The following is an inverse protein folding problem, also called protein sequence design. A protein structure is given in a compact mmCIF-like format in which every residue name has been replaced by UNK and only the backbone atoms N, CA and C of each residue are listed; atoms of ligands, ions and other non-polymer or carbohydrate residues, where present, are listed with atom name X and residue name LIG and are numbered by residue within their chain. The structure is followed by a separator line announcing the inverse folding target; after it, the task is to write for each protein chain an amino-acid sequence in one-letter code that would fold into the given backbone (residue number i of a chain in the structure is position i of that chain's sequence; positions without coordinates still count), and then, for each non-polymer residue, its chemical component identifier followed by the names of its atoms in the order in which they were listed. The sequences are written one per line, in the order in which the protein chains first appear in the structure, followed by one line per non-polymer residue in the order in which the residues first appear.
data_IF_584549385004
#
_entry.id   IF_584549385004
#
_cell.length_a   1.000
_cell.length_b   1.000
_cell.length_c   1.000
_cell.angle_alpha   90.00
_cell.angle_beta   90.00
_cell.angle_gamma   90.00
#
_symmetry.space_group_name_H-M   'P 1'
#
loop_
_entity.id
_entity.type
_entity.pdbx_description
1 polymer ?
#
# COMPACT_ATOMS: atom_id res chain seq x y z
N UNK A 1 24.46 -30.12 50.42
CA UNK A 1 23.60 -28.92 51.04
C UNK A 1 23.10 -28.12 49.20
N UNK A 2 22.44 -28.34 48.56
CA UNK A 2 22.40 -27.69 47.42
C UNK A 2 21.80 -26.32 47.77
N UNK A 3 22.80 -25.45 46.58
CA UNK A 3 22.42 -23.96 46.62
C UNK A 3 21.97 -23.49 45.48
N UNK A 4 20.94 -22.98 44.92
CA UNK A 4 20.38 -23.18 43.26
C UNK A 4 20.67 -22.19 42.16
N UNK A 5 21.43 -22.68 41.18
CA UNK A 5 21.22 -21.11 40.41
C UNK A 5 19.93 -20.35 39.81
N UNK A 6 20.37 -18.70 39.51
CA UNK A 6 19.11 -18.56 39.15
C UNK A 6 19.92 -17.54 38.28
N UNK A 7 19.60 -18.30 36.93
CA UNK A 7 20.55 -17.44 35.45
C UNK A 7 18.94 -16.93 34.82
N UNK A 8 19.02 -15.49 35.22
CA UNK A 8 17.86 -14.60 34.19
C UNK A 8 18.49 -14.83 32.75
N UNK A 9 18.27 -15.82 32.10
CA UNK A 9 18.16 -15.34 29.86
C UNK A 9 17.26 -14.70 30.12
N UNK A 10 17.28 -13.79 29.48
CA UNK A 10 16.02 -12.58 28.91
C UNK A 10 16.51 -12.72 27.38
N UNK A 11 15.16 -13.68 26.91
CA UNK A 11 15.23 -13.70 25.58
C UNK A 11 14.61 -12.67 24.55
N UNK A 12 14.86 -11.71 24.55
CA UNK A 12 14.96 -10.60 23.34
C UNK A 12 14.54 -11.52 21.83
N UNK A 13 13.12 -11.87 21.84
CA UNK A 13 12.50 -11.79 20.63
C UNK A 13 12.64 -11.19 19.37
N UNK A 14 13.45 -10.44 18.97
CA UNK A 14 13.44 -9.94 17.05
C UNK A 14 12.64 -10.96 16.47
N UNK A 15 11.15 -10.68 16.37
CA UNK A 15 10.46 -11.01 15.17
C UNK A 15 10.76 -10.02 14.18
N UNK A 16 11.40 -10.06 13.36
CA UNK A 16 11.25 -9.95 12.06
C UNK A 16 10.29 -10.17 11.24
N UNK A 17 9.15 -9.32 11.20
CA UNK A 17 8.32 -9.74 10.23
C UNK A 17 9.20 -9.85 8.68
N UNK A 18 8.73 -10.93 8.72
CA UNK A 18 8.84 -10.98 6.96
C UNK A 18 8.10 -10.22 6.47
N UNK A 19 8.07 -9.37 5.28
CA UNK A 19 6.93 -8.62 4.58
C UNK A 19 6.56 -10.06 3.88
N UNK A 20 5.56 -10.58 4.31
CA UNK A 20 4.47 -11.24 3.38
C UNK A 20 4.34 -10.48 2.35
N UNK A 21 4.85 -9.53 1.26
CA UNK A 21 4.75 -9.68 -0.11
C UNK A 21 3.63 -10.36 -0.55
N UNK A 22 2.04 -9.80 -0.55
CA UNK A 22 1.52 -9.95 -1.78
C UNK A 22 2.07 -9.63 -3.00
N UNK A 23 1.45 -10.50 -3.53
CA UNK A 23 2.19 -10.38 -5.58
C UNK A 23 1.76 -8.95 -5.60
N UNK A 24 2.14 -8.70 -6.88
CA UNK A 24 2.07 -7.39 -7.89
C UNK A 24 0.59 -7.33 -8.36
N UNK A 25 -0.65 -8.37 -7.37
CA UNK A 25 -1.99 -8.02 -7.56
C UNK A 25 -2.68 -7.44 -7.15
N UNK A 26 -1.78 -6.10 -6.23
CA UNK A 26 -2.22 -5.04 -6.09
C UNK A 26 -2.29 -4.21 -7.88
N UNK A 27 -1.98 -4.27 -8.35
CA UNK A 27 -2.74 -3.75 -9.78
C UNK A 27 -3.48 -3.99 -10.71
N UNK A 28 -3.38 -5.23 -10.43
CA UNK A 28 -5.24 -5.76 -10.72
C UNK A 28 -6.25 -5.60 -10.61
N UNK A 29 -6.16 -4.74 -8.92
CA UNK A 29 -7.53 -4.38 -8.52
C UNK A 29 -8.10 -3.53 -9.03
N UNK A 30 -7.27 -2.60 -9.98
CA UNK A 30 -7.46 -1.20 -10.77
C UNK A 30 -8.54 -1.57 -11.56
N UNK A 31 -9.66 -1.34 -11.69
CA UNK A 31 -11.04 -1.30 -12.89
C UNK A 31 -11.64 -2.56 -12.42
N UNK A 32 -11.60 -3.11 -11.44
CA UNK A 32 -12.50 -4.32 -10.74
C UNK A 32 -13.48 -3.97 -10.72
N UNK A 33 -14.48 -4.90 -10.46
CA UNK A 33 -16.07 -4.61 -10.18
C UNK A 33 -16.06 -5.10 -8.85
N UNK A 34 -17.55 -4.40 -7.75
CA UNK A 34 -17.56 -5.26 -6.69
C UNK A 34 -17.59 -6.61 -6.25
N UNK A 35 -17.80 -7.54 -7.67
CA UNK A 35 -17.84 -8.94 -7.44
C UNK A 35 -16.77 -9.31 -7.86
N UNK A 36 -15.70 -8.70 -8.52
CA UNK A 36 -14.04 -9.18 -8.48
C UNK A 36 -13.34 -8.87 -7.68
N UNK A 37 -13.83 -7.76 -6.67
CA UNK A 37 -12.67 -7.33 -5.46
C UNK A 37 -13.02 -8.06 -4.54
N UNK A 38 -14.81 -8.62 -3.97
CA UNK A 38 -14.81 -9.48 -3.45
C UNK A 38 -14.67 -10.81 -3.57
N UNK A 39 -14.08 -11.38 -4.59
CA UNK A 39 -13.67 -13.00 -4.91
C UNK A 39 -11.78 -12.40 -4.77
N UNK A 40 -11.25 -11.56 -5.05
CA UNK A 40 -9.90 -11.34 -4.93
C UNK A 40 -9.23 -11.33 -3.54
N UNK A 41 -10.40 -10.32 -2.49
CA UNK A 41 -10.12 -9.74 -1.42
C UNK A 41 -11.35 -10.10 -0.17
N UNK A 42 -12.00 -10.88 -0.37
CA UNK A 42 -13.23 -11.26 0.09
C UNK A 42 -13.86 -10.25 0.99
N UNK A 43 -14.79 -9.89 1.68
CA UNK A 43 -15.69 -9.25 2.45
C UNK A 43 -14.69 -7.94 2.92
N UNK A 44 -14.63 -6.52 2.87
CA UNK A 44 -14.32 -5.20 3.70
C UNK A 44 -14.44 -5.55 4.90
N UNK A 45 -13.37 -4.85 5.92
CA UNK A 45 -13.83 -4.15 7.04
C UNK A 45 -14.37 -3.68 7.72
N UNK A 46 -14.44 -2.62 6.82
CA UNK A 46 -15.52 -1.87 6.92
C UNK A 46 -15.60 -0.99 5.37
N UNK A 47 -16.90 -0.28 4.99
CA UNK A 47 -17.44 0.58 4.55
C UNK A 47 -17.79 1.94 4.89
N UNK A 48 -16.87 3.13 4.25
CA UNK A 48 -17.77 4.36 4.50
C UNK A 48 -17.11 5.33 3.36
N UNK A 49 -17.52 6.84 3.45
CA UNK A 49 -16.95 8.00 2.47
C UNK A 49 -15.92 8.44 2.91
N UNK A 50 -15.17 8.82 1.81
CA UNK A 50 -13.66 9.90 1.71
C UNK A 50 -14.05 10.84 1.25
N UNK A 51 -14.06 12.11 2.15
CA UNK A 51 -13.98 13.35 1.09
C UNK A 51 -12.58 13.53 0.27
N UNK A 52 -12.77 13.81 -0.81
CA UNK A 52 -11.16 14.41 -1.10
C UNK A 52 -11.17 15.73 -1.15
N UNK A 53 -10.11 16.04 -1.68
CA UNK A 53 -9.65 17.78 -1.88
C UNK A 53 -10.84 18.71 -2.21
N UNK A 54 -11.37 18.11 -3.23
CA UNK A 54 -12.53 18.74 -3.47
C UNK A 54 -13.92 18.47 -2.84
N UNK A 55 -14.93 19.77 -2.72
CA UNK A 55 -15.85 19.20 -1.42
C UNK A 55 -17.01 18.85 -2.56
N UNK A 56 -17.13 18.43 -3.60
CA UNK A 56 -18.12 17.16 -3.95
C UNK A 56 -17.52 16.07 -4.39
N UNK A 57 -16.42 15.85 -3.99
CA UNK A 57 -16.11 14.40 -4.08
C UNK A 57 -15.84 13.52 -3.20
N UNK A 58 -17.51 12.97 -2.98
CA UNK A 58 -16.96 12.07 -1.82
C UNK A 58 -16.82 10.18 -2.69
N UNK A 59 -15.73 10.11 -2.02
CA UNK A 59 -15.43 8.47 -2.27
C UNK A 59 -15.72 7.27 -1.45
N UNK A 60 -16.62 6.47 -2.19
CA UNK A 60 -16.85 5.58 -1.35
C UNK A 60 -15.45 4.53 -1.39
N UNK A 61 -14.84 3.85 -0.31
CA UNK A 61 -14.18 3.22 0.33
C UNK A 61 -14.51 2.15 1.00
N UNK A 62 -13.93 0.61 0.28
CA UNK A 62 -13.34 -0.59 1.02
C UNK A 62 -12.49 -0.30 1.87
N UNK A 63 -12.23 -0.69 3.14
CA UNK A 63 -11.63 -0.94 4.07
C UNK A 63 -11.16 -2.19 4.38
N UNK A 64 -9.75 -2.85 4.08
CA UNK A 64 -9.31 -3.90 4.64
C UNK A 64 -8.34 -4.27 5.70
N UNK A 65 -8.27 -5.65 6.19
CA UNK A 65 -7.81 -5.60 7.52
C UNK A 65 -6.28 -5.83 7.72
N UNK A 66 -5.83 -5.57 6.70
CA UNK A 66 -4.46 -5.24 6.29
C UNK A 66 -3.89 -4.16 6.07
N UNK A 67 -4.74 -2.52 6.20
CA UNK A 67 -4.90 -1.31 5.89
C UNK A 67 -4.89 -1.25 4.83
N UNK A 68 -5.32 -1.30 3.68
CA UNK A 68 -4.93 -1.11 2.41
C UNK A 68 -7.20 -0.73 2.63
N UNK A 69 -6.41 0.69 1.13
CA UNK A 69 -8.11 1.24 0.93
C UNK A 69 -8.58 1.55 -0.31
N UNK A 70 -9.77 0.48 -0.68
CA UNK A 70 -10.05 0.48 -2.11
C UNK A 70 -11.09 1.72 -2.65
N UNK A 71 -11.15 2.69 -3.06
CA UNK A 71 -11.90 3.61 -3.62
C UNK A 71 -12.57 3.44 -5.11
N UNK A 72 -13.95 3.72 -4.79
CA UNK A 72 -14.76 3.73 -6.29
C UNK A 72 -15.34 4.25 -6.82
N UNK A 73 -14.84 4.73 -8.29
CA UNK A 73 -15.49 5.23 -9.22
C UNK A 73 -16.38 4.89 -9.87
N UNK A 74 -18.15 5.20 -9.84
CA UNK A 74 -18.93 4.41 -10.18
C UNK A 74 -18.88 3.18 -9.74
N UNK A 75 -18.94 1.92 -10.72
CA UNK A 75 -19.00 0.85 -9.84
C UNK A 75 -17.16 0.12 -10.63
N UNK A 76 -16.71 0.73 -10.68
CA UNK A 76 -15.47 0.13 -10.65
C UNK A 76 -14.29 0.65 -9.50
N UNK A 77 -13.07 -0.44 -9.17
CA UNK A 77 -11.68 0.62 -8.67
C UNK A 77 -11.54 1.44 -9.21
N UNK A 78 -10.46 2.79 -8.98
CA UNK A 78 -10.04 3.92 -9.28
C UNK A 78 -8.39 4.00 -9.11
N UNK A 79 -8.56 3.84 -7.31
CA UNK A 79 -7.66 4.01 -6.89
C UNK A 79 -7.26 2.68 -5.87
N UNK A 80 -6.41 2.37 -5.41
CA UNK A 80 -6.31 1.85 -4.20
C UNK A 80 -4.90 2.39 -3.44
N UNK A 81 -5.17 2.67 -2.09
CA UNK A 81 -4.54 3.44 -1.16
C UNK A 81 -3.89 2.29 -0.14
N UNK A 82 -2.41 2.22 0.24
CA UNK A 82 -1.75 1.34 1.62
C UNK A 82 -1.12 2.57 2.32
N UNK A 83 -1.45 2.37 3.74
CA UNK A 83 -1.02 3.48 4.69
C UNK A 83 0.39 2.89 5.42
N UNK A 84 0.71 3.64 6.33
CA UNK A 84 1.68 3.29 7.05
C UNK A 84 1.97 2.39 8.01
N UNK A 85 0.67 1.56 8.30
CA UNK A 85 0.59 0.39 8.89
C UNK A 85 0.57 -0.59 8.22
N UNK A 86 0.24 -0.85 6.52
CA UNK A 86 0.40 -1.74 5.54
C UNK A 86 2.07 -2.26 5.73
N UNK A 87 1.75 -3.56 5.67
CA UNK A 87 3.15 -4.59 6.21
C UNK A 87 3.49 -5.12 5.17
N UNK A 88 3.10 -5.00 4.05
CA UNK A 88 3.03 -5.89 2.63
C UNK A 88 4.21 -5.14 2.02
N UNK A 89 3.95 -5.36 0.41
CA UNK A 89 5.23 -4.42 -0.45
C UNK A 89 3.89 -4.47 -1.50
N UNK A 90 4.07 -3.36 -2.61
CA UNK A 90 3.24 -3.38 -3.57
C UNK A 90 4.88 -2.74 -4.45
N UNK A 91 4.68 -3.78 -5.88
CA UNK A 91 6.03 -3.65 -6.93
C UNK A 91 7.30 -3.68 -6.62
N UNK A 92 7.72 -4.57 -4.87
CA UNK A 92 9.00 -4.07 -4.33
C UNK A 92 9.04 -3.18 -3.61
N UNK A 93 8.41 -1.79 -3.75
CA UNK A 93 8.06 -0.45 -2.64
C UNK A 93 7.29 -1.73 -1.27
N UNK A 94 7.69 -1.34 -0.48
CA UNK A 94 6.84 -1.04 1.14
C UNK A 94 7.11 0.30 1.83
N UNK A 95 6.36 0.47 2.69
CA UNK A 95 5.78 1.33 3.79
C UNK A 95 7.68 1.35 4.85
N UNK A 96 8.15 2.27 4.97
CA UNK A 96 9.38 3.33 5.56
C UNK A 96 10.83 2.48 4.65
N UNK A 97 10.49 2.49 3.32
CA UNK A 97 11.68 2.36 3.16
C UNK A 97 12.38 3.70 2.72
N UNK A 98 13.38 3.44 2.48
CA UNK A 98 14.39 4.92 2.07
C UNK A 98 14.03 5.09 0.79
N UNK A 99 13.98 6.60 0.70
CA UNK A 99 14.25 7.42 -0.61
C UNK A 99 15.83 6.60 -1.54
N UNK A 100 17.05 6.42 -0.90
CA UNK A 100 17.62 6.20 -1.80
C UNK A 100 17.55 4.68 -2.22
N UNK A 101 16.89 3.87 -1.11
CA UNK A 101 16.82 2.68 -1.95
C UNK A 101 15.33 2.34 -2.80
N UNK A 102 14.11 3.63 -2.63
CA UNK A 102 13.39 3.62 -3.72
C UNK A 102 13.40 3.57 -4.93
N UNK A 103 14.67 5.08 -5.15
CA UNK A 103 15.76 5.28 -6.05
C UNK A 103 15.99 4.24 -6.88
N UNK A 104 16.96 3.74 -5.97
CA UNK A 104 17.34 2.43 -6.31
C UNK A 104 16.74 1.55 -7.33
N UNK A 105 15.46 1.16 -6.51
CA UNK A 105 14.22 0.14 -6.61
C UNK A 105 13.96 0.56 -8.25
N UNK A 106 13.80 1.74 -8.66
CA UNK A 106 12.83 2.46 -9.37
C UNK A 106 13.73 2.18 -10.89
N UNK A 107 15.08 1.79 -10.27
CA UNK A 107 16.11 2.14 -12.10
C UNK A 107 15.99 3.13 -12.68
N UNK A 108 15.77 4.53 -11.94
CA UNK A 108 15.62 5.85 -12.88
C UNK A 108 14.48 5.87 -13.85
N UNK A 109 13.61 4.90 -13.57
CA UNK A 109 11.54 5.25 -13.74
C UNK A 109 10.66 6.04 -13.17
N UNK A 110 11.81 6.32 -12.11
CA UNK A 110 10.75 7.79 -11.09
C UNK A 110 10.79 8.85 -11.16
N UNK A 111 10.10 9.68 -10.92
CA UNK A 111 9.45 10.88 -11.11
C UNK A 111 9.52 11.44 -10.04
N UNK A 112 9.77 12.35 -9.19
CA UNK A 112 10.20 13.64 -8.26
C UNK A 112 8.71 14.26 -8.33
N UNK A 113 7.65 15.03 -7.58
CA UNK A 113 7.15 16.07 -7.86
C UNK A 113 6.22 15.79 -5.88
N UNK A 114 6.03 17.01 -5.80
CA UNK A 114 4.98 17.45 -4.85
C UNK A 114 5.58 16.67 -3.09
N UNK A 115 6.60 16.06 -2.99
CA UNK A 115 7.03 15.49 -1.62
C UNK A 115 7.24 13.75 -2.19
N UNK A 116 6.62 13.48 -3.26
CA UNK A 116 6.65 12.25 -3.81
C UNK A 116 7.09 11.60 -4.75
N UNK A 117 7.34 10.22 -4.89
CA UNK A 117 8.16 9.85 -6.42
C UNK A 117 6.98 8.84 -6.86
N UNK A 118 6.57 8.74 -8.33
CA UNK A 118 6.07 8.93 -9.28
C UNK A 118 6.81 7.51 -9.93
N UNK A 119 6.02 6.29 -10.30
CA UNK A 119 6.18 5.44 -11.50
C UNK A 119 4.74 5.31 -12.31
N UNK A 120 5.01 5.63 -13.56
CA UNK A 120 4.27 5.04 -14.45
C UNK A 120 4.37 3.86 -15.14
N UNK A 121 3.24 2.78 -15.34
CA UNK A 121 3.05 1.91 -15.72
C UNK A 121 2.08 1.86 -17.20
N UNK A 122 2.49 0.87 -17.89
CA UNK A 122 1.48 0.43 -18.86
C UNK A 122 0.95 -0.65 -18.44
N UNK A 123 -0.33 -1.02 -18.11
CA UNK A 123 -0.73 -2.44 -17.95
C UNK A 123 -1.50 -2.64 -18.75
N UNK A 124 -1.57 -2.40 -20.36
CA UNK A 124 -2.29 -2.65 -21.44
C UNK A 124 -3.90 -2.21 -21.41
N UNK A 125 -4.39 -2.27 -19.90
CA UNK A 125 -5.87 -1.97 -19.29
C UNK A 125 -6.43 -0.36 -19.19
N UNK A 126 -5.64 -0.24 -18.18
CA UNK A 126 -5.29 1.25 -17.64
C UNK A 126 -4.02 1.67 -17.78
N UNK A 127 -3.80 2.82 -18.17
CA UNK A 127 -2.74 3.91 -17.52
C UNK A 127 -2.72 3.70 -16.09
N UNK A 128 -1.79 3.10 -15.64
CA UNK A 128 -1.60 2.85 -14.06
C UNK A 128 -0.36 4.22 -13.53
N UNK A 129 -0.76 4.80 -12.39
CA UNK A 129 0.38 5.53 -11.53
C UNK A 129 0.15 5.04 -10.24
N UNK A 130 1.54 4.82 -9.85
CA UNK A 130 2.00 4.71 -8.66
C UNK A 130 2.51 5.92 -7.53
N UNK A 131 2.12 6.28 -6.50
CA UNK A 131 2.81 7.02 -5.79
C UNK A 131 3.16 7.05 -4.84
N UNK A 132 4.04 6.89 -4.32
CA UNK A 132 5.02 6.57 -3.07
C UNK A 132 5.05 7.94 -2.20
N UNK A 133 4.01 8.42 -1.66
CA UNK A 133 4.19 9.70 -0.71
C UNK A 133 5.44 9.51 0.08
N UNK A 134 6.56 10.21 0.39
CA UNK A 134 7.48 10.48 1.34
C UNK A 134 7.31 11.35 2.89
N UNK A 135 7.70 11.11 3.64
CA UNK A 135 7.51 11.87 4.54
C UNK A 135 9.08 11.48 5.62
N UNK A 136 9.85 12.24 5.83
CA UNK A 136 10.80 11.89 6.61
C UNK A 136 11.92 11.40 5.63
N UNK A 137 12.28 11.49 4.82
CA UNK A 137 12.67 10.68 3.58
C UNK A 137 12.48 8.65 3.95
N UNK A 138 11.40 8.56 4.01
CA UNK A 138 10.74 7.37 3.96
C UNK A 138 9.43 7.25 3.34
N UNK A 139 8.74 6.24 2.43
CA UNK A 139 7.70 5.31 1.92
C UNK A 139 6.66 5.70 3.40
N UNK A 140 5.46 6.60 3.15
CA UNK A 140 4.56 7.05 4.33
C UNK A 140 3.29 6.18 3.74
N UNK A 141 3.02 6.52 2.58
CA UNK A 141 1.70 5.81 1.95
C UNK A 141 2.37 5.66 0.53
N UNK A 142 1.71 4.43 0.07
CA UNK A 142 1.30 4.04 -1.66
C UNK A 142 0.19 3.82 -2.34
N UNK A 143 -0.07 4.92 -2.89
CA UNK A 143 -1.12 5.03 -4.10
C UNK A 143 -0.91 4.11 -5.40
N UNK A 144 -1.82 3.28 -5.73
CA UNK A 144 -2.12 2.60 -7.57
C UNK A 144 -3.25 3.33 -8.07
N UNK A 145 -3.25 4.13 -9.25
CA UNK A 145 -4.22 4.87 -9.37
C UNK A 145 -4.46 4.89 -10.91
N UNK A 146 -5.65 4.87 -11.26
CA UNK A 146 -5.25 5.18 -12.96
C UNK A 146 -5.60 6.81 -13.08
N UNK A 147 -4.15 6.91 -14.33
CA UNK A 147 -4.01 8.82 -14.49
C UNK A 147 -4.66 9.10 -15.54
N UNK A 148 -5.90 8.54 -16.10
CA UNK A 148 -6.89 8.82 -17.28
C UNK A 148 -8.27 9.46 -16.47
N UNK A 149 -7.73 9.80 -15.53
CA UNK A 149 -9.13 10.38 -14.28
C UNK A 149 -8.54 11.44 -14.01
#
# INVERSE_FOLDING_TARGET
MSRLRTLVVALLVFAAGAAVAGPDDSIDLIGMDPAQVFAALGAPREIFTWRAAEPTEDNIVFFYADFRYVFWFQSRVWQVRFDNRYTGAVLGFSIGMKRADVEAGGQGRLQESGGSLFLSLDTGRYPVRVRLAMLDDRVDDIYLYRSDW
#
